data_IF_537684297036
#
_entry.id   IF_537684297036
#
_cell.length_a   1.000
_cell.length_b   1.000
_cell.length_c   1.000
_cell.angle_alpha   90.00
_cell.angle_beta   90.00
_cell.angle_gamma   90.00
#
_symmetry.space_group_name_H-M   'P 1'
#
loop_
_entity.id
_entity.type
_entity.pdbx_description
1 polymer ?
#
# COMPACT_ATOMS: atom_id res chain seq x y z
N UNK A 1 8.90 -57.61 47.85
CA UNK A 1 7.97 -56.32 47.66
C UNK A 1 8.26 -56.44 45.75
N UNK A 2 7.11 -56.46 45.43
CA UNK A 2 6.86 -56.81 43.81
C UNK A 2 6.25 -54.84 43.52
N UNK A 3 7.11 -55.16 42.68
CA UNK A 3 6.74 -53.29 42.20
C UNK A 3 5.77 -53.88 40.92
N UNK A 4 4.63 -53.12 41.08
CA UNK A 4 3.43 -53.50 39.84
C UNK A 4 3.41 -52.24 38.93
N UNK A 5 4.08 -52.51 37.82
CA UNK A 5 4.07 -51.32 37.43
C UNK A 5 2.79 -51.00 36.56
N UNK A 6 2.27 -49.66 36.16
CA UNK A 6 0.74 -49.60 35.95
C UNK A 6 0.66 -49.89 33.98
N UNK A 7 -0.05 -50.61 33.80
CA UNK A 7 -0.78 -50.83 32.48
C UNK A 7 -1.14 -49.29 32.05
N UNK A 8 -0.68 -48.94 31.05
CA UNK A 8 -1.24 -47.47 30.63
C UNK A 8 -2.30 -47.93 29.59
N UNK A 9 -3.41 -47.65 29.92
CA UNK A 9 -4.84 -47.95 28.88
C UNK A 9 -4.67 -46.79 28.19
N UNK A 10 -4.72 -47.25 27.07
CA UNK A 10 -4.91 -46.42 25.51
C UNK A 10 -6.28 -46.14 25.72
N UNK A 11 -6.67 -44.65 25.11
CA UNK A 11 -8.57 -44.92 25.03
C UNK A 11 -8.43 -45.35 23.65
N UNK A 12 -9.81 -45.47 23.89
CA UNK A 12 -10.73 -46.30 22.84
C UNK A 12 -10.50 -45.78 21.58
N UNK A 13 -10.42 -46.16 20.73
CA UNK A 13 -10.46 -45.52 18.88
C UNK A 13 -12.24 -44.26 19.20
N UNK A 14 -12.88 -44.54 19.64
CA UNK A 14 -13.60 -43.60 19.79
C UNK A 14 -13.56 -42.35 20.76
N UNK A 15 -12.91 -42.30 21.86
CA UNK A 15 -12.10 -41.46 22.51
C UNK A 15 -11.52 -40.42 21.98
N UNK A 16 -10.18 -41.20 20.93
CA UNK A 16 -9.67 -40.11 19.80
C UNK A 16 -10.38 -39.54 19.16
N UNK A 17 -11.20 -39.94 18.35
CA UNK A 17 -11.94 -39.83 17.27
C UNK A 17 -12.67 -38.50 17.50
N UNK A 18 -13.13 -38.59 18.76
CA UNK A 18 -13.99 -37.42 19.37
C UNK A 18 -12.81 -36.01 19.90
N UNK A 19 -12.12 -36.91 20.19
CA UNK A 19 -10.97 -35.55 20.61
C UNK A 19 -10.25 -35.14 19.34
N UNK A 20 -9.93 -35.85 18.34
CA UNK A 20 -9.77 -35.35 16.77
C UNK A 20 -10.64 -34.13 16.29
N UNK A 21 -11.63 -34.67 16.43
CA UNK A 21 -13.48 -33.89 15.86
C UNK A 21 -12.97 -32.63 16.97
N UNK A 22 -13.15 -32.31 18.28
CA UNK A 22 -13.35 -31.58 19.13
C UNK A 22 -11.65 -30.78 18.69
N UNK A 23 -10.67 -31.28 18.41
CA UNK A 23 -9.37 -30.39 17.63
C UNK A 23 -9.91 -29.85 16.67
N UNK A 24 -10.45 -30.53 16.22
CA UNK A 24 -10.30 -29.57 14.50
C UNK A 24 -11.39 -28.79 14.60
N UNK A 25 -12.80 -28.88 15.41
CA UNK A 25 -13.88 -27.49 15.37
C UNK A 25 -13.04 -26.52 15.67
N UNK A 26 -12.32 -26.86 17.34
CA UNK A 26 -11.51 -25.82 17.58
C UNK A 26 -10.08 -25.03 16.89
N UNK A 27 -9.53 -25.99 16.34
CA UNK A 27 -9.00 -25.11 15.43
C UNK A 27 -9.27 -24.42 14.14
N UNK A 28 -10.73 -24.72 14.05
CA UNK A 28 -11.81 -24.21 12.82
C UNK A 28 -12.31 -22.89 13.61
N UNK A 29 -12.49 -22.97 14.49
CA UNK A 29 -13.10 -21.76 15.15
C UNK A 29 -12.11 -21.08 15.53
N UNK A 30 -10.78 -21.08 16.17
CA UNK A 30 -9.99 -20.49 16.59
C UNK A 30 -9.35 -19.82 14.89
N UNK A 31 -9.06 -20.42 13.90
CA UNK A 31 -8.97 -19.98 12.41
C UNK A 31 -9.83 -18.99 11.95
N UNK A 32 -11.04 -18.86 12.49
CA UNK A 32 -12.18 -17.76 11.68
C UNK A 32 -11.98 -16.80 13.01
N UNK A 33 -12.50 -17.27 14.24
CA UNK A 33 -12.98 -16.07 14.89
C UNK A 33 -11.50 -15.70 15.52
N UNK A 34 -10.39 -15.96 15.36
CA UNK A 34 -9.24 -15.10 16.00
C UNK A 34 -8.82 -13.92 14.94
N UNK A 35 -9.07 -14.40 13.27
CA UNK A 35 -8.78 -13.01 12.79
C UNK A 35 -9.87 -12.08 13.06
N UNK A 36 -11.04 -12.67 12.88
CA UNK A 36 -12.17 -11.55 12.55
C UNK A 36 -11.89 -10.73 14.26
N UNK A 37 -11.91 -11.39 15.08
CA UNK A 37 -11.63 -10.75 16.42
C UNK A 37 -10.23 -9.74 16.48
N UNK A 38 -9.56 -9.99 16.21
CA UNK A 38 -8.29 -9.03 15.86
C UNK A 38 -8.59 -8.16 14.95
N UNK A 39 -9.46 -8.14 13.39
CA UNK A 39 -9.83 -7.00 13.06
C UNK A 39 -10.80 -5.96 13.96
N UNK A 40 -11.72 -6.80 14.37
CA UNK A 40 -12.60 -5.65 15.03
C UNK A 40 -11.79 -4.74 16.51
N UNK A 41 -11.14 -5.43 16.83
CA UNK A 41 -9.50 -4.55 17.59
C UNK A 41 -9.45 -3.12 16.83
N UNK A 42 -8.76 -3.71 15.81
CA UNK A 42 -8.36 -2.87 15.00
C UNK A 42 -9.24 -1.24 14.21
N UNK A 43 -10.76 -2.14 14.11
CA UNK A 43 -11.73 -1.47 13.47
C UNK A 43 -12.22 -0.09 14.66
N UNK A 44 -12.37 -0.87 15.90
CA UNK A 44 -12.70 0.32 17.25
C UNK A 44 -11.63 1.10 17.29
N UNK A 45 -10.08 0.76 17.48
CA UNK A 45 -8.76 1.71 17.26
C UNK A 45 -8.85 3.06 16.37
N UNK A 46 -9.43 2.59 14.72
CA UNK A 46 -9.17 3.37 13.81
C UNK A 46 -10.15 4.04 14.13
N UNK A 47 -11.53 3.91 14.52
CA UNK A 47 -12.68 4.60 14.59
C UNK A 47 -12.45 5.42 15.85
N UNK A 48 -11.55 5.06 16.70
CA UNK A 48 -11.09 5.72 17.80
C UNK A 48 -9.98 7.11 17.41
N UNK A 49 -9.52 6.65 16.39
CA UNK A 49 -8.44 7.92 15.67
C UNK A 49 -8.76 8.75 14.68
N UNK A 50 -9.92 8.60 14.71
CA UNK A 50 -11.30 9.08 13.50
C UNK A 50 -10.61 8.72 11.91
N UNK A 51 -10.13 7.61 11.87
CA UNK A 51 -10.18 6.79 10.77
C UNK A 51 -11.49 6.41 10.44
N UNK A 52 -11.49 6.06 8.89
CA UNK A 52 -12.36 5.13 8.10
C UNK A 52 -11.85 4.18 7.66
N UNK A 53 -12.76 2.85 7.91
CA UNK A 53 -11.99 1.13 7.55
C UNK A 53 -13.23 0.89 6.45
N UNK A 54 -12.71 0.42 5.60
CA UNK A 54 -13.80 -0.77 4.60
C UNK A 54 -13.79 -2.28 4.70
N UNK A 55 -14.57 -3.28 4.90
CA UNK A 55 -14.33 -4.23 4.73
C UNK A 55 -14.74 -5.25 3.71
N UNK A 56 -14.37 -6.01 3.41
CA UNK A 56 -14.78 -6.62 1.82
C UNK A 56 -14.40 -8.70 2.24
N UNK A 57 -15.48 -8.60 2.06
CA UNK A 57 -15.88 -10.89 1.74
C UNK A 57 -13.79 -11.35 1.88
N UNK A 58 -13.60 -11.88 2.08
CA UNK A 58 -12.46 -12.75 1.51
C UNK A 58 -12.89 -14.14 1.29
N UNK A 59 -13.48 -14.71 0.02
CA UNK A 59 -14.01 -15.97 0.40
C UNK A 59 -13.30 -16.90 0.23
N UNK A 60 -13.12 -18.05 1.30
CA UNK A 60 -12.84 -18.97 1.36
C UNK A 60 -13.28 -19.86 0.78
N UNK A 61 -11.54 -20.90 -0.39
CA UNK A 61 -11.69 -21.62 -1.60
C UNK A 61 -12.70 -22.88 -1.51
N UNK A 62 -13.21 -23.19 -0.35
CA UNK A 62 -14.32 -24.61 -0.13
C UNK A 62 -15.86 -24.12 -0.01
N UNK A 63 -16.21 -22.49 0.24
CA UNK A 63 -17.01 -22.01 -0.08
C UNK A 63 -17.36 -21.73 -1.49
N UNK A 64 -18.41 -22.78 -2.11
CA UNK A 64 -18.95 -22.84 -3.54
C UNK A 64 -19.64 -20.99 -3.93
N UNK A 65 -19.49 -20.88 -5.59
CA UNK A 65 -19.42 -19.21 -5.71
C UNK A 65 -21.56 -19.12 -5.36
N UNK A 66 -22.41 -20.15 -5.60
CA UNK A 66 -23.78 -20.25 -5.36
C UNK A 66 -24.13 -19.53 -4.05
N UNK A 67 -23.11 -19.71 -2.95
CA UNK A 67 -23.08 -19.07 -1.47
C UNK A 67 -23.06 -17.76 -1.42
N UNK A 68 -24.74 -17.15 -1.35
CA UNK A 68 -24.69 -15.77 -1.34
C UNK A 68 -23.75 -14.65 -0.19
N UNK A 69 -23.14 -14.04 -0.82
CA UNK A 69 -21.78 -13.09 0.06
C UNK A 69 -22.63 -12.38 1.62
N UNK A 70 -24.11 -12.72 1.59
CA UNK A 70 -24.98 -11.87 3.10
C UNK A 70 -24.62 -13.09 3.96
N UNK A 71 -24.15 -14.13 3.47
CA UNK A 71 -23.69 -15.29 4.41
C UNK A 71 -22.41 -15.47 4.77
N UNK A 72 -21.54 -14.32 4.60
CA UNK A 72 -20.61 -14.71 4.77
C UNK A 72 -19.62 -13.79 5.38
N UNK A 73 -20.44 -12.66 6.10
CA UNK A 73 -19.84 -11.66 7.59
C UNK A 73 -18.46 -12.09 8.16
N UNK A 74 -18.31 -13.38 8.19
CA UNK A 74 -17.33 -14.35 8.77
C UNK A 74 -16.28 -14.06 8.26
N UNK A 75 -15.90 -14.05 7.06
CA UNK A 75 -15.07 -13.72 6.46
C UNK A 75 -14.71 -12.22 5.96
N UNK A 76 -15.72 -11.85 6.45
CA UNK A 76 -15.20 -9.85 6.17
C UNK A 76 -13.86 -9.51 6.68
N UNK A 77 -12.72 -8.86 5.91
CA UNK A 77 -11.61 -8.97 6.38
C UNK A 77 -11.45 -6.95 5.61
N UNK A 78 -10.73 -6.43 6.33
CA UNK A 78 -10.07 -4.99 6.14
C UNK A 78 -9.25 -5.45 5.26
N UNK A 79 -9.99 -4.35 4.20
CA UNK A 79 -9.27 -3.98 3.08
C UNK A 79 -8.70 -2.72 2.47
N UNK A 80 -9.29 -2.11 2.79
CA UNK A 80 -8.78 -0.32 3.01
C UNK A 80 -8.53 0.46 4.41
N UNK A 81 -7.82 1.52 4.75
CA UNK A 81 -8.22 2.04 5.80
C UNK A 81 -8.02 3.23 4.94
N UNK A 82 -7.83 4.45 5.85
CA UNK A 82 -7.83 5.71 5.50
C UNK A 82 -8.01 6.36 7.20
N UNK A 83 -6.75 7.13 7.59
CA UNK A 83 -6.16 8.02 8.08
C UNK A 83 -5.90 9.09 8.04
N UNK A 84 -6.44 10.04 8.33
CA UNK A 84 -5.93 11.65 7.83
C UNK A 84 -6.13 12.54 9.16
N UNK A 85 -5.17 12.17 10.29
CA UNK A 85 -5.49 12.07 11.57
C UNK A 85 -3.98 12.69 11.99
N UNK A 86 -3.37 13.88 11.92
CA UNK A 86 -1.88 14.84 12.62
C UNK A 86 -1.72 14.15 13.70
N UNK A 87 -2.10 13.36 14.59
CA UNK A 87 -1.56 12.71 15.84
C UNK A 87 -0.89 11.29 15.66
N UNK A 88 -1.74 10.75 14.48
CA UNK A 88 -0.73 9.36 13.85
C UNK A 88 0.22 9.26 13.76
N UNK A 89 1.22 8.33 14.55
CA UNK A 89 2.75 8.22 14.44
C UNK A 89 3.07 7.11 13.23
N UNK A 90 3.86 6.61 13.33
CA UNK A 90 4.38 5.12 13.54
C UNK A 90 3.93 3.69 14.69
N UNK A 91 3.86 4.70 15.55
CA UNK A 91 3.25 3.44 16.79
C UNK A 91 2.06 2.58 16.39
N UNK A 92 1.12 3.90 16.09
CA UNK A 92 -0.34 2.65 15.85
C UNK A 92 0.09 2.19 14.26
N UNK A 93 0.46 2.09 13.65
CA UNK A 93 0.81 0.96 12.47
C UNK A 93 1.66 -0.03 13.36
N UNK A 94 1.29 -0.31 14.17
CA UNK A 94 1.64 -1.57 14.80
C UNK A 94 0.53 -2.69 14.78
N UNK A 95 -0.60 -1.63 14.94
CA UNK A 95 -1.58 -2.52 15.38
C UNK A 95 -2.29 -3.23 14.08
N UNK A 96 -1.58 -2.46 12.39
CA UNK A 96 -1.90 -2.87 11.66
C UNK A 96 -0.71 -4.39 10.77
N UNK A 97 -0.13 -5.06 11.99
CA UNK A 97 0.44 -5.81 11.70
C UNK A 97 -0.41 -7.51 11.43
N UNK A 98 -1.41 -7.39 12.17
CA UNK A 98 -2.33 -8.71 11.78
C UNK A 98 -3.56 -8.48 10.80
N UNK A 99 -3.31 -7.06 9.85
CA UNK A 99 -4.37 -6.92 8.50
C UNK A 99 -3.50 -7.18 7.26
N UNK A 100 -3.76 -8.82 7.42
CA UNK A 100 -2.98 -9.33 6.19
C UNK A 100 -3.66 -9.29 4.69
N UNK A 101 -4.65 -8.66 4.72
CA UNK A 101 -5.77 -8.20 3.58
C UNK A 101 -5.82 -6.73 3.20
N UNK A 102 -4.77 -6.09 3.69
CA UNK A 102 -4.89 -4.78 3.42
C UNK A 102 -4.22 -4.66 2.01
N UNK A 103 -5.39 -3.67 1.20
CA UNK A 103 -5.31 -3.25 -0.04
C UNK A 103 -5.09 -1.94 -0.09
N UNK A 104 -5.61 -1.25 0.26
CA UNK A 104 -5.24 0.23 0.20
C UNK A 104 -5.23 0.55 1.45
N UNK A 105 -4.36 1.86 1.24
CA UNK A 105 -3.85 2.22 3.16
C UNK A 105 -3.36 3.84 2.29
N UNK A 106 -4.32 4.65 3.29
CA UNK A 106 -4.22 6.43 3.10
C UNK A 106 -3.98 7.02 4.82
N UNK A 107 -2.92 7.53 4.24
CA UNK A 107 -1.98 8.12 5.80
C UNK A 107 -2.18 9.19 5.41
N UNK A 108 -2.41 10.33 4.95
CA UNK A 108 -2.68 11.42 4.73
C UNK A 108 -2.59 12.52 5.64
N UNK A 109 -2.01 13.81 6.13
CA UNK A 109 -1.59 14.25 7.38
C UNK A 109 -1.34 13.77 8.13
N UNK A 110 -0.60 12.90 8.50
CA UNK A 110 0.25 12.19 9.81
C UNK A 110 1.03 12.31 9.93
N UNK A 111 2.06 12.07 11.28
CA UNK A 111 3.04 12.02 11.74
C UNK A 111 4.08 10.54 11.24
N UNK A 112 3.73 10.08 10.19
CA UNK A 112 3.98 8.49 9.51
C UNK A 112 5.12 9.36 8.85
N UNK A 113 6.76 8.25 9.44
CA UNK A 113 7.93 7.95 8.86
C UNK A 113 8.04 7.23 8.18
N UNK A 114 9.25 6.83 8.28
CA UNK A 114 10.48 5.92 7.52
C UNK A 114 10.26 4.44 8.41
N UNK A 115 10.02 4.88 10.12
CA UNK A 115 10.21 3.29 10.31
C UNK A 115 8.86 2.63 10.38
N UNK A 116 7.58 3.73 9.97
CA UNK A 116 5.80 3.23 10.08
C UNK A 116 6.09 2.40 8.45
N UNK A 117 6.42 3.19 7.33
CA UNK A 117 6.65 2.37 6.36
C UNK A 117 7.58 1.59 6.15
N UNK A 118 8.36 0.92 6.98
CA UNK A 118 9.18 -0.53 7.36
C UNK A 118 8.78 -1.43 7.72
N UNK A 119 7.47 -1.04 8.93
CA UNK A 119 6.27 -1.95 9.45
C UNK A 119 5.48 -2.70 7.98
N UNK A 120 5.06 -1.80 6.64
CA UNK A 120 4.04 -2.15 5.84
C UNK A 120 4.55 -3.48 4.89
N UNK A 121 6.39 -3.74 4.68
CA UNK A 121 6.87 -4.54 3.70
C UNK A 121 6.45 -5.89 3.84
N UNK A 122 5.46 -6.44 5.04
CA UNK A 122 4.88 -7.68 5.10
C UNK A 122 3.52 -7.49 4.34
N UNK A 123 2.73 -6.50 4.05
CA UNK A 123 1.54 -6.28 3.44
C UNK A 123 1.90 -6.61 1.88
N UNK A 124 2.38 -7.67 1.06
CA UNK A 124 2.12 -7.60 -0.20
C UNK A 124 0.82 -7.51 -0.99
N UNK A 125 0.04 -7.31 -0.64
CA UNK A 125 -1.54 -6.84 -0.95
C UNK A 125 -1.81 -5.82 -1.88
N UNK A 126 -1.04 -4.43 -0.81
CA UNK A 126 -0.92 -3.17 -0.81
C UNK A 126 -0.93 -2.94 -2.51
N UNK A 127 -1.85 -2.24 -2.71
CA UNK A 127 -1.96 -1.69 -4.56
C UNK A 127 -2.41 -0.24 -4.54
N UNK A 128 -3.02 0.32 -3.66
CA UNK A 128 -2.82 1.63 -3.32
C UNK A 128 -2.49 2.50 -2.23
N UNK A 129 -1.55 3.06 -1.88
CA UNK A 129 -0.80 4.07 -0.79
C UNK A 129 -0.77 5.31 -1.17
N UNK A 130 -1.37 5.89 -0.25
CA UNK A 130 -1.20 7.34 0.02
C UNK A 130 -0.35 8.01 0.96
N UNK A 131 0.36 8.80 0.80
CA UNK A 131 1.52 9.36 2.32
C UNK A 131 1.46 10.81 2.03
N UNK A 132 0.85 11.11 1.39
CA UNK A 132 0.82 12.66 1.73
C UNK A 132 0.94 13.83 2.96
N UNK A 133 1.60 14.65 2.57
CA UNK A 133 2.00 15.19 4.13
C UNK A 133 2.18 14.26 5.21
N UNK A 134 3.10 13.26 4.99
CA UNK A 134 3.87 12.66 6.21
C UNK A 134 5.34 13.03 6.39
N UNK A 135 5.79 12.50 7.31
CA UNK A 135 7.38 12.70 7.74
C UNK A 135 8.19 11.47 6.97
N UNK A 136 7.73 10.79 5.84
CA UNK A 136 8.59 10.35 4.64
C UNK A 136 9.56 10.44 4.19
N UNK A 137 10.78 10.36 4.30
CA UNK A 137 12.18 10.49 3.70
C UNK A 137 12.42 9.61 2.13
N UNK A 138 13.42 9.94 1.49
CA UNK A 138 13.98 8.79 0.57
C UNK A 138 14.42 7.57 1.11
N UNK A 139 14.42 7.36 2.73
CA UNK A 139 15.43 6.43 3.39
C UNK A 139 13.87 4.70 3.74
N UNK A 140 12.86 5.84 3.75
CA UNK A 140 11.51 5.18 3.89
C UNK A 140 11.27 4.31 2.95
N UNK A 141 11.29 5.03 1.19
CA UNK A 141 10.77 4.91 0.03
C UNK A 141 11.95 3.23 -0.23
N UNK A 142 13.18 3.07 0.76
CA UNK A 142 13.87 2.04 -0.12
C UNK A 142 12.83 0.47 0.76
N UNK A 143 11.58 0.54 1.62
CA UNK A 143 10.70 -0.25 1.56
C UNK A 143 9.93 -0.51 0.82
N UNK A 144 9.42 0.16 -0.44
CA UNK A 144 8.58 0.05 -1.31
C UNK A 144 8.82 -1.22 -1.96
N UNK A 145 9.98 -0.95 -2.00
CA UNK A 145 10.29 -2.26 -3.06
C UNK A 145 9.74 -3.80 -2.43
N UNK A 146 9.30 -4.09 -1.05
CA UNK A 146 8.61 -4.82 -0.74
C UNK A 146 7.04 -5.29 -1.15
N UNK A 147 6.67 -3.84 -1.58
CA UNK A 147 5.58 -4.23 -2.06
C UNK A 147 5.27 -4.19 -3.91
N UNK A 148 5.37 -5.83 -3.89
CA UNK A 148 5.13 -5.89 -5.97
C UNK A 148 3.66 -5.70 -6.28
N UNK A 149 2.91 -5.40 -5.99
CA UNK A 149 1.66 -5.17 -6.36
C UNK A 149 0.78 -3.72 -6.10
N UNK A 150 2.11 -2.75 -5.61
CA UNK A 150 1.82 -1.26 -5.76
C UNK A 150 1.65 -0.54 -6.78
N UNK A 151 0.26 0.06 -7.57
CA UNK A 151 -0.17 0.58 -8.53
C UNK A 151 -0.56 2.07 -8.53
N UNK A 152 -0.91 2.27 -7.39
CA UNK A 152 -1.13 4.24 -7.16
C UNK A 152 0.34 4.24 -5.90
N UNK A 153 0.54 5.53 -5.81
CA UNK A 153 1.45 5.65 -5.37
C UNK A 153 1.25 7.55 -5.09
N UNK A 154 0.90 8.17 -4.00
CA UNK A 154 1.16 9.32 -3.76
C UNK A 154 1.61 10.01 -2.76
N UNK A 155 3.14 10.55 -3.13
CA UNK A 155 3.88 11.14 -1.71
C UNK A 155 4.08 12.85 -1.68
N UNK A 156 2.92 13.38 -1.85
CA UNK A 156 2.40 14.69 -2.17
C UNK A 156 3.20 15.46 -0.47
N UNK A 157 3.88 16.65 -1.11
CA UNK A 157 4.74 16.89 0.32
C UNK A 157 5.11 16.48 0.88
N UNK A 158 5.87 15.74 0.49
CA UNK A 158 6.84 14.38 1.88
C UNK A 158 8.62 15.25 1.19
N UNK A 159 9.27 14.68 2.12
CA UNK A 159 10.77 15.07 2.11
C UNK A 159 11.36 14.40 0.93
N UNK A 160 10.80 13.63 0.37
CA UNK A 160 11.16 12.24 -1.23
C UNK A 160 12.01 13.82 -2.00
N UNK A 161 13.30 13.07 -2.32
CA UNK A 161 14.08 13.73 -3.77
C UNK A 161 14.56 13.11 -4.59
N UNK A 162 15.53 13.27 -5.49
CA UNK A 162 16.10 12.08 -6.38
C UNK A 162 16.32 11.06 -5.91
N UNK A 163 17.04 11.45 -4.40
CA UNK A 163 17.85 9.92 -4.40
C UNK A 163 16.60 8.95 -3.53
N UNK A 164 15.33 9.50 -3.68
CA UNK A 164 14.38 8.21 -3.21
C UNK A 164 13.63 7.59 -4.22
N UNK A 165 13.73 8.33 -5.34
CA UNK A 165 13.01 7.86 -6.47
C UNK A 165 13.90 6.33 -7.39
N UNK A 166 14.94 6.31 -6.85
CA UNK A 166 16.15 5.03 -6.87
C UNK A 166 14.95 4.23 -6.21
N UNK A 167 14.60 4.23 -5.64
CA UNK A 167 13.80 3.36 -4.96
C UNK A 167 11.92 2.78 -5.33
N UNK A 168 11.74 3.47 -6.31
CA UNK A 168 10.88 3.14 -7.48
C UNK A 168 10.76 2.60 -8.49
N UNK A 169 12.17 1.90 -8.71
CA UNK A 169 12.83 1.41 -9.95
C UNK A 169 12.47 -0.45 -9.33
N UNK A 170 11.94 -0.88 -10.45
CA UNK A 170 11.09 -2.20 -10.15
C UNK A 170 9.88 -2.78 -9.89
N UNK A 171 9.35 -1.17 -9.39
CA UNK A 171 7.69 -0.98 -9.09
C UNK A 171 6.96 -1.43 -10.01
N UNK A 172 7.31 -2.21 -11.05
CA UNK A 172 6.57 -2.31 -12.55
C UNK A 172 4.75 -3.08 -12.82
N UNK A 173 4.44 -2.40 -11.92
CA UNK A 173 2.94 -2.33 -11.60
C UNK A 173 2.18 -1.03 -11.45
N UNK A 174 3.25 -0.44 -11.21
CA UNK A 174 3.06 1.33 -10.52
C UNK A 174 2.26 2.07 -12.09
N UNK A 175 0.95 2.64 -11.51
CA UNK A 175 0.29 3.27 -12.59
C UNK A 175 -0.17 4.83 -12.40
N UNK A 176 -0.11 5.07 -11.27
CA UNK A 176 -0.40 6.46 -10.41
C UNK A 176 0.36 6.95 -9.43
N UNK A 177 1.27 8.09 -9.96
CA UNK A 177 2.56 8.25 -8.84
C UNK A 177 2.37 9.94 -9.15
N UNK A 178 2.02 10.19 -7.88
CA UNK A 178 2.16 11.91 -7.41
C UNK A 178 3.39 11.98 -6.46
N UNK A 179 4.08 13.43 -6.63
CA UNK A 179 5.53 13.83 -6.47
C UNK A 179 5.21 15.34 -6.33
N UNK A 180 3.95 15.62 -6.38
CA UNK A 180 3.63 16.96 -5.91
C UNK A 180 4.28 17.76 -4.88
N UNK A 181 4.74 18.82 -5.04
CA UNK A 181 5.31 19.49 -3.91
C UNK A 181 6.53 18.86 -2.96
N UNK A 182 7.08 18.29 -4.07
CA UNK A 182 8.64 17.40 -3.45
C UNK A 182 9.68 18.25 -3.89
N UNK A 183 11.26 17.44 -3.42
CA UNK A 183 12.24 18.14 -3.55
C UNK A 183 13.04 17.35 -4.90
N UNK A 184 11.72 16.79 -5.89
CA UNK A 184 12.37 15.91 -7.02
C UNK A 184 12.96 16.90 -8.38
N UNK A 185 14.38 16.75 -8.78
CA UNK A 185 14.29 17.52 -10.18
C UNK A 185 14.91 16.64 -11.30
N UNK A 186 15.29 17.13 -12.40
CA UNK A 186 15.51 16.62 -13.82
C UNK A 186 16.61 15.52 -13.35
N UNK A 187 17.26 15.40 -12.11
CA UNK A 187 18.13 14.05 -12.15
C UNK A 187 16.91 13.05 -11.60
N UNK A 188 16.13 13.52 -10.61
CA UNK A 188 15.60 12.19 -10.36
C UNK A 188 14.43 11.57 -11.30
N UNK A 189 14.09 12.50 -12.48
CA UNK A 189 13.31 11.80 -13.29
C UNK A 189 13.82 10.55 -14.04
N UNK A 190 15.06 10.56 -14.34
CA UNK A 190 15.75 9.19 -15.13
C UNK A 190 15.57 8.00 -13.99
N UNK A 191 15.05 8.08 -13.12
CA UNK A 191 14.92 6.37 -12.23
C UNK A 191 13.47 5.95 -12.58
N UNK A 192 12.44 7.43 -13.26
CA UNK A 192 11.57 6.52 -13.62
C UNK A 192 10.94 5.89 -14.80
N UNK A 193 12.15 5.93 -16.05
CA UNK A 193 12.22 5.08 -17.21
C UNK A 193 11.72 3.72 -16.77
N UNK A 194 11.72 3.09 -15.93
CA UNK A 194 11.93 1.73 -15.78
C UNK A 194 10.39 1.46 -15.73
N UNK A 195 9.35 2.46 -15.54
CA UNK A 195 7.94 2.26 -14.95
C UNK A 195 7.16 2.12 -16.31
N UNK A 196 7.16 1.23 -17.16
CA UNK A 196 6.08 1.01 -18.47
C UNK A 196 4.67 1.11 -18.30
N UNK A 197 4.46 0.87 -17.24
CA UNK A 197 3.10 0.97 -17.00
C UNK A 197 2.28 2.00 -15.81
N UNK A 198 3.25 3.59 -16.03
CA UNK A 198 2.48 4.69 -15.62
C UNK A 198 1.75 5.15 -16.60
N UNK A 199 0.42 5.54 -16.17
CA UNK A 199 -0.49 6.13 -16.62
C UNK A 199 -0.85 7.78 -16.10
N UNK A 200 -0.59 7.95 -15.17
CA UNK A 200 -0.38 9.37 -14.72
C UNK A 200 0.37 9.32 -13.88
N UNK A 201 1.08 10.79 -14.06
CA UNK A 201 2.50 11.22 -13.44
C UNK A 201 2.05 12.86 -13.00
N UNK A 202 1.86 12.98 -11.79
CA UNK A 202 1.63 14.65 -11.26
C UNK A 202 2.92 15.03 -10.56
N UNK A 203 3.64 16.26 -11.04
CA UNK A 203 5.23 16.82 -10.65
C UNK A 203 5.01 18.24 -10.34
N UNK A 204 3.80 18.58 -9.84
CA UNK A 204 3.16 20.25 -9.59
C UNK A 204 3.94 20.86 -8.69
N UNK A 205 4.46 22.37 -8.47
CA UNK A 205 5.73 22.40 -7.54
C UNK A 205 6.43 21.97 -7.03
N UNK A 206 7.49 20.97 -8.30
CA UNK A 206 8.68 20.67 -8.33
C UNK A 206 9.77 21.68 -9.00
N UNK A 207 10.74 21.23 -8.62
CA UNK A 207 12.23 21.89 -9.36
C UNK A 207 12.70 21.29 -10.70
N UNK A 208 11.37 20.73 -11.42
CA UNK A 208 11.54 20.06 -12.77
C UNK A 208 11.51 21.34 -13.81
N UNK A 209 12.84 21.13 -14.52
CA UNK A 209 12.83 21.77 -15.71
C UNK A 209 13.13 20.99 -17.64
N UNK A 210 13.15 21.75 -18.32
CA UNK A 210 12.98 20.98 -19.86
C UNK A 210 13.57 19.95 -19.99
N UNK A 211 14.99 19.51 -19.15
CA UNK A 211 16.05 18.36 -18.91
C UNK A 211 15.35 17.46 -18.64
N UNK A 212 14.35 17.58 -17.71
CA UNK A 212 13.98 16.06 -16.92
C UNK A 212 12.45 15.85 -17.77
N UNK A 213 11.55 16.85 -18.37
CA UNK A 213 10.82 16.65 -19.16
C UNK A 213 11.33 15.80 -20.32
N UNK A 214 12.49 15.70 -21.41
CA UNK A 214 12.53 15.16 -22.05
C UNK A 214 12.81 13.48 -22.08
N UNK A 215 13.48 13.34 -20.35
CA UNK A 215 13.26 12.07 -19.62
C UNK A 215 11.76 11.18 -19.80
N UNK A 216 11.15 12.43 -19.63
CA UNK A 216 9.55 11.35 -19.61
C UNK A 216 9.01 11.16 -20.99
N UNK A 217 9.96 11.43 -21.89
CA UNK A 217 9.32 11.19 -23.29
C UNK A 217 9.70 9.63 -23.36
N UNK A 218 10.10 8.76 -22.87
CA UNK A 218 10.27 7.75 -22.92
C UNK A 218 8.47 6.94 -22.35
N UNK A 219 8.35 7.39 -21.55
CA UNK A 219 7.37 6.65 -21.16
C UNK A 219 5.77 6.45 -21.77
N UNK A 220 5.83 5.61 -23.04
CA UNK A 220 4.93 5.80 -24.05
C UNK A 220 3.20 5.72 -23.12
N UNK A 221 3.36 4.94 -22.23
CA UNK A 221 2.14 4.59 -21.62
C UNK A 221 1.18 6.08 -20.82
N UNK A 222 2.02 7.17 -20.82
CA UNK A 222 1.69 8.19 -19.84
C UNK A 222 0.13 8.47 -20.81
N UNK A 223 -0.81 9.11 -20.00
CA UNK A 223 -2.22 9.68 -20.91
C UNK A 223 -2.23 10.81 -19.41
N UNK A 224 -1.90 11.20 -18.66
CA UNK A 224 -1.57 12.27 -17.81
C UNK A 224 -0.80 12.67 -17.40
N UNK A 225 0.07 13.73 -17.32
CA UNK A 225 0.64 14.15 -17.34
C UNK A 225 1.14 16.03 -16.86
N UNK A 226 1.16 16.47 -15.32
CA UNK A 226 0.85 17.24 -14.81
C UNK A 226 2.32 18.41 -14.23
N UNK A 227 2.41 18.85 -14.75
CA UNK A 227 4.04 19.77 -14.68
C UNK A 227 3.62 21.05 -14.24
N UNK A 228 2.81 21.61 -13.34
CA UNK A 228 2.39 22.91 -13.42
C UNK A 228 2.99 23.68 -12.11
N UNK A 229 3.87 24.91 -11.71
CA UNK A 229 4.23 25.82 -10.85
C UNK A 229 5.91 24.69 -11.27
N UNK A 230 6.41 24.55 -12.53
CA UNK A 230 7.77 23.95 -12.59
C UNK A 230 8.52 25.24 -12.98
N UNK A 231 9.93 24.37 -13.50
CA UNK A 231 10.95 25.26 -14.02
C UNK A 231 10.47 25.19 -15.89
N UNK A 232 9.62 24.13 -16.00
CA UNK A 232 9.20 23.85 -17.60
C UNK A 232 8.90 24.55 -18.38
N UNK A 233 9.78 25.49 -19.48
CA UNK A 233 9.76 26.24 -20.22
C UNK A 233 8.58 25.54 -21.66
N UNK A 234 7.83 26.99 -22.42
CA UNK A 234 7.24 26.41 -23.29
C UNK A 234 8.20 25.75 -24.35
N UNK A 235 9.01 25.65 -24.43
CA UNK A 235 9.63 24.68 -25.28
C UNK A 235 9.59 23.58 -25.04
N UNK A 236 10.68 23.22 -23.72
CA UNK A 236 9.54 22.07 -22.84
C UNK A 236 8.57 21.61 -23.04
N UNK A 237 7.98 22.27 -22.73
CA UNK A 237 5.58 22.21 -22.95
C UNK A 237 6.01 21.54 -24.60
N UNK A 238 6.39 21.79 -25.21
CA UNK A 238 6.18 21.22 -26.35
C UNK A 238 6.87 20.39 -26.97
N UNK A 239 7.73 19.95 -26.90
CA UNK A 239 8.54 19.00 -26.64
C UNK A 239 7.81 17.56 -26.26
N UNK A 240 7.67 18.07 -24.58
CA UNK A 240 6.89 17.29 -24.43
C UNK A 240 5.02 16.43 -25.05
N UNK A 241 4.40 17.38 -25.91
CA UNK A 241 3.73 17.27 -26.74
C UNK A 241 3.47 16.56 -27.40
N UNK A 242 4.76 16.98 -28.52
CA UNK A 242 5.58 15.63 -29.44
C UNK A 242 6.43 14.50 -29.01
N UNK A 243 6.17 14.17 -28.45
CA UNK A 243 7.06 13.27 -27.36
C UNK A 243 5.76 12.15 -27.40
N UNK A 244 4.63 12.78 -26.38
CA UNK A 244 3.70 12.23 -25.82
C UNK A 244 2.55 12.50 -26.65
N UNK A 245 2.27 11.61 -27.49
CA UNK A 245 1.13 11.63 -28.21
C UNK A 245 0.13 11.33 -27.83
N UNK A 246 -1.30 11.90 -27.46
CA UNK A 246 -2.47 11.58 -27.03
C UNK A 246 -2.41 11.77 -25.67
N UNK A 247 -1.37 12.34 -24.57
CA UNK A 247 -1.19 12.14 -23.30
C UNK A 247 -2.03 13.79 -23.13
N UNK A 248 -2.96 13.88 -21.78
CA UNK A 248 -3.40 15.24 -21.31
C UNK A 248 -2.10 15.95 -20.60
N UNK A 249 -1.43 16.89 -20.98
CA UNK A 249 -0.88 17.70 -20.52
C UNK A 249 -1.33 18.92 -19.63
N UNK A 250 -1.16 18.79 -18.50
CA UNK A 250 -1.21 19.91 -17.55
C UNK A 250 -0.20 20.86 -17.50
N UNK A 251 0.05 21.78 -17.46
CA UNK A 251 1.21 22.95 -17.73
C UNK A 251 0.89 24.85 -17.40
N UNK A 252 1.62 24.95 -16.44
CA UNK A 252 1.56 26.49 -16.38
C UNK A 252 3.01 26.58 -16.43
N UNK A 253 3.26 28.02 -17.40
CA UNK A 253 4.58 28.67 -17.25
C UNK A 253 5.02 29.10 -16.14
N UNK A 254 6.77 28.77 -15.73
CA UNK A 254 7.59 29.62 -14.76
C UNK A 254 6.89 30.68 -14.59
N UNK A 255 6.67 31.23 -12.84
CA UNK A 255 6.64 32.63 -12.45
C UNK A 255 7.47 33.14 -13.16
N UNK A 256 7.48 34.71 -13.68
CA UNK A 256 8.89 35.39 -13.78
C UNK A 256 9.42 35.94 -12.40
#
# INVERSE_FOLDING_TARGET
MTETTPKRRRPRKRVILLIVVLLAVSSAVLAVWWPYYCEQVAIAKIDELGGLTRTGIVRPRWIPEAVDDRYLVLFERIDAISLSVPQVGDAELEQFRKLTNLQILILNNTQVGDAGLARLRKRKKIWDLSLDQTQVTDAGLEHLRELPNLQWLSLKNTQVSDAGLKHLQGLSKLQLLSLDETQVTDAGLAHLKGLNKLVALSLNNTQIGDVGVESLGELKTLRYLSVCNTQVTRDGYWALRLALHGCDIRWTPPAK
#
